data_IF_313712376472
#
_entry.id   IF_313712376472
#
_cell.length_a   1.000
_cell.length_b   1.000
_cell.length_c   1.000
_cell.angle_alpha   90.00
_cell.angle_beta   90.00
_cell.angle_gamma   90.00
#
_symmetry.space_group_name_H-M   'P 1'
#
loop_
_entity.id
_entity.type
_entity.pdbx_description
1 polymer ?
#
# COMPACT_ATOMS: atom_id res chain seq x y z
N UNK A 1 7.76 35.31 -27.83
CA UNK A 1 6.79 35.91 -26.18
C UNK A 1 6.12 34.25 -26.05
N UNK A 2 5.03 33.83 -27.05
CA UNK A 2 4.32 32.90 -26.32
C UNK A 2 4.59 31.52 -25.68
N UNK A 3 6.03 31.66 -26.47
CA UNK A 3 5.95 29.91 -25.39
C UNK A 3 7.07 30.16 -24.33
N UNK A 4 7.16 31.40 -23.99
CA UNK A 4 7.48 31.78 -22.38
C UNK A 4 6.23 31.83 -21.96
N UNK A 5 5.42 32.55 -22.04
CA UNK A 5 3.80 32.28 -21.58
C UNK A 5 3.59 31.41 -21.29
N UNK A 6 3.54 30.20 -21.94
CA UNK A 6 2.86 28.76 -21.85
C UNK A 6 3.96 27.72 -20.80
N UNK A 7 5.09 28.05 -21.01
CA UNK A 7 6.16 27.81 -19.44
C UNK A 7 6.05 28.60 -18.32
N UNK A 8 5.64 29.79 -18.68
CA UNK A 8 4.99 30.33 -17.12
C UNK A 8 3.71 29.60 -16.52
N UNK A 9 3.13 29.68 -17.37
CA UNK A 9 1.87 28.44 -16.87
C UNK A 9 2.12 27.47 -16.59
N UNK A 10 2.86 26.74 -16.94
CA UNK A 10 3.07 25.36 -16.61
C UNK A 10 3.83 25.16 -15.38
N UNK A 11 5.07 26.31 -15.21
CA UNK A 11 5.34 26.18 -13.51
C UNK A 11 4.77 26.49 -12.90
N UNK A 12 3.80 27.49 -12.80
CA UNK A 12 2.69 27.71 -12.07
C UNK A 12 1.95 26.88 -11.64
N UNK A 13 1.26 25.66 -12.45
CA UNK A 13 0.50 24.48 -12.27
C UNK A 13 1.55 23.74 -11.81
N UNK A 14 2.66 23.35 -11.88
CA UNK A 14 4.10 22.52 -11.16
C UNK A 14 4.11 22.90 -9.85
N UNK A 15 3.83 24.55 -9.52
CA UNK A 15 3.96 24.85 -7.92
C UNK A 15 2.33 24.68 -7.36
N UNK A 16 1.50 24.72 -7.68
CA UNK A 16 0.20 24.10 -7.22
C UNK A 16 0.07 22.85 -7.02
N UNK A 17 0.02 22.04 -7.92
CA UNK A 17 0.14 20.65 -7.77
C UNK A 17 1.11 20.62 -6.30
N UNK A 18 2.49 21.20 -6.16
CA UNK A 18 3.73 21.22 -5.29
C UNK A 18 2.98 21.34 -3.99
N UNK A 19 2.12 22.56 -3.92
CA UNK A 19 1.73 22.93 -2.61
C UNK A 19 0.39 21.94 -2.46
N UNK A 20 -0.61 21.35 -2.97
CA UNK A 20 -1.48 20.93 -2.78
C UNK A 20 -1.06 18.67 -2.04
N UNK A 21 0.28 18.75 -2.72
CA UNK A 21 0.87 17.66 -2.36
C UNK A 21 1.38 17.72 -1.22
N UNK A 22 1.85 18.96 -0.57
CA UNK A 22 2.36 19.34 0.42
C UNK A 22 1.23 19.14 1.67
N UNK A 23 0.06 19.93 1.23
CA UNK A 23 -1.04 19.68 2.23
C UNK A 23 -1.66 18.66 2.54
N UNK A 24 -1.66 17.78 1.53
CA UNK A 24 -2.38 16.13 1.70
C UNK A 24 -1.20 15.59 2.47
N UNK A 25 -0.13 15.81 2.52
CA UNK A 25 1.04 14.83 3.48
C UNK A 25 0.80 15.53 4.72
N UNK A 26 0.51 16.82 4.66
CA UNK A 26 0.39 17.23 6.17
C UNK A 26 -1.05 16.96 6.64
N UNK A 27 -2.07 16.52 5.96
CA UNK A 27 -3.49 16.14 6.44
C UNK A 27 -2.64 14.82 7.12
N UNK A 28 -2.42 14.11 5.84
CA UNK A 28 -2.26 12.37 6.38
C UNK A 28 -1.20 12.38 7.56
N UNK A 29 -0.32 13.22 8.15
CA UNK A 29 0.59 13.47 8.95
C UNK A 29 -0.59 13.69 10.34
N UNK A 30 -1.23 14.91 10.06
CA UNK A 30 -1.97 15.12 11.47
C UNK A 30 -2.93 13.81 11.63
N UNK A 31 -3.18 13.31 10.39
CA UNK A 31 -4.36 11.86 11.11
C UNK A 31 -3.95 10.85 11.72
N UNK A 32 -2.25 10.90 12.11
CA UNK A 32 -1.59 9.79 12.18
C UNK A 32 -0.77 10.48 13.23
N UNK A 33 -1.03 11.48 13.49
CA UNK A 33 -0.35 12.18 14.51
C UNK A 33 -1.11 12.65 15.93
N UNK A 34 -2.93 12.62 15.45
CA UNK A 34 -3.68 12.97 16.53
C UNK A 34 -3.74 12.10 17.76
N UNK A 35 -2.97 10.72 17.44
CA UNK A 35 -2.96 10.30 18.81
C UNK A 35 -1.60 10.16 19.36
N UNK A 36 -0.89 10.94 19.69
CA UNK A 36 0.58 11.43 20.46
C UNK A 36 1.17 12.77 19.52
N UNK A 37 1.13 13.22 20.95
CA UNK A 37 2.13 14.43 21.18
C UNK A 37 2.22 14.64 22.90
N UNK A 38 3.42 14.81 23.03
CA UNK A 38 3.87 16.05 23.39
C UNK A 38 5.03 16.28 22.24
N UNK A 39 5.67 17.12 21.70
CA UNK A 39 6.52 17.93 21.18
C UNK A 39 7.70 17.88 22.08
N UNK A 40 8.83 18.26 21.55
CA UNK A 40 9.93 18.80 21.82
C UNK A 40 11.19 18.42 20.52
N UNK A 41 11.95 19.51 19.86
CA UNK A 41 13.50 19.28 19.49
C UNK A 41 13.93 20.61 20.53
N UNK A 42 15.41 20.22 21.21
CA UNK A 42 16.51 19.79 19.81
C UNK A 42 17.73 19.30 20.12
N UNK A 43 18.20 18.87 19.00
CA UNK A 43 19.95 18.41 18.94
C UNK A 43 20.89 17.54 19.81
N UNK A 44 21.16 15.99 19.19
CA UNK A 44 22.31 15.40 19.55
C UNK A 44 22.67 15.75 20.95
N UNK A 45 24.03 14.32 20.53
CA UNK A 45 24.08 12.91 19.76
C UNK A 45 23.98 11.95 20.62
N UNK A 46 24.12 10.71 20.67
CA UNK A 46 24.58 9.00 20.91
C UNK A 46 25.62 9.33 22.05
N UNK A 47 24.97 7.95 23.12
CA UNK A 47 25.51 7.34 22.46
C UNK A 47 24.52 5.66 23.34
N UNK A 48 24.82 4.99 22.94
CA UNK A 48 23.72 3.79 22.82
C UNK A 48 23.63 2.47 23.84
N UNK A 49 22.49 2.80 24.72
CA UNK A 49 22.17 1.39 25.50
C UNK A 49 21.04 1.68 26.04
N UNK A 50 19.95 0.92 25.41
CA UNK A 50 19.87 -0.27 25.27
C UNK A 50 18.89 -1.02 25.08
N UNK A 51 18.70 -1.86 23.97
CA UNK A 51 17.71 -3.19 23.62
C UNK A 51 16.44 -3.36 24.48
N UNK A 52 15.41 -3.68 23.85
CA UNK A 52 15.36 -5.43 23.07
C UNK A 52 14.77 -5.12 21.68
N UNK A 53 15.16 -6.64 20.96
CA UNK A 53 14.53 -7.22 20.28
C UNK A 53 14.06 -6.98 19.06
N UNK A 54 14.94 -6.02 18.05
CA UNK A 54 14.04 -6.20 16.51
C UNK A 54 15.23 -7.58 16.19
N UNK A 55 14.72 -8.52 15.96
CA UNK A 55 14.78 -10.15 15.20
C UNK A 55 14.93 -9.22 13.63
N UNK A 56 16.57 -8.85 13.58
CA UNK A 56 16.93 -9.37 12.24
C UNK A 56 16.55 -10.93 11.47
N UNK A 57 15.83 -11.17 10.88
CA UNK A 57 16.02 -12.22 9.74
C UNK A 57 14.85 -11.92 8.08
N UNK A 58 16.45 -12.28 7.07
CA UNK A 58 16.60 -13.51 6.14
C UNK A 58 15.34 -13.82 5.17
N UNK A 59 15.67 -13.16 4.10
CA UNK A 59 16.11 -14.24 2.89
C UNK A 59 15.01 -15.38 2.86
N UNK A 60 15.16 -16.21 1.82
CA UNK A 60 13.91 -16.96 1.75
C UNK A 60 14.13 -18.31 1.98
N UNK A 61 12.91 -19.04 1.98
CA UNK A 61 12.07 -20.40 2.44
C UNK A 61 12.13 -20.56 3.73
N UNK A 62 10.98 -20.97 4.54
CA UNK A 62 10.17 -22.56 3.89
C UNK A 62 8.41 -23.01 3.95
N UNK A 63 8.29 -23.29 3.08
CA UNK A 63 6.93 -23.92 3.03
C UNK A 63 6.56 -24.13 4.50
N UNK A 64 5.29 -23.73 5.12
CA UNK A 64 4.52 -24.32 6.29
C UNK A 64 2.79 -24.35 6.08
N UNK A 65 2.44 -25.63 5.52
CA UNK A 65 0.98 -25.17 5.20
C UNK A 65 -0.20 -24.05 5.10
N UNK A 66 0.70 -23.22 4.06
CA UNK A 66 -0.62 -22.85 3.36
C UNK A 66 -1.45 -21.86 3.66
N UNK A 67 -1.38 -21.34 5.20
CA UNK A 67 -1.94 -20.38 6.04
C UNK A 67 -1.93 -19.01 5.43
N UNK A 68 -2.43 -18.94 4.47
CA UNK A 68 -2.49 -17.24 4.07
C UNK A 68 -2.99 -16.23 5.01
N UNK A 69 -2.71 -15.33 5.16
CA UNK A 69 -2.67 -13.93 6.25
C UNK A 69 -4.03 -13.30 5.56
N UNK A 70 -4.48 -12.90 6.44
CA UNK A 70 -5.85 -11.86 5.47
C UNK A 70 -4.88 -10.57 5.10
N UNK A 71 -4.11 -10.22 5.54
CA UNK A 71 -2.48 -8.95 5.30
C UNK A 71 -2.29 -9.01 4.18
N UNK A 72 -1.57 -10.40 4.03
CA UNK A 72 -1.32 -11.01 2.46
C UNK A 72 -2.00 -11.12 1.28
N UNK A 73 -2.91 -11.47 1.59
CA UNK A 73 -3.98 -11.47 0.77
C UNK A 73 -4.36 -9.95 0.12
N UNK A 74 -4.75 -9.19 1.37
CA UNK A 74 -4.80 -8.31 0.87
C UNK A 74 -4.05 -7.27 0.09
N UNK A 75 -2.54 -7.64 0.15
CA UNK A 75 -1.44 -7.13 -0.49
C UNK A 75 -1.67 -7.68 -1.56
N UNK A 76 -1.80 -9.12 -2.17
CA UNK A 76 -1.26 -9.53 -3.81
C UNK A 76 -3.35 -9.42 -4.01
N UNK A 77 -4.26 -9.00 -3.59
CA UNK A 77 -5.19 -8.64 -4.48
C UNK A 77 -5.10 -7.11 -4.72
N UNK A 78 -4.26 -6.23 -4.30
CA UNK A 78 -4.20 -4.87 -4.19
C UNK A 78 -2.97 -4.80 -5.15
N UNK A 79 -2.02 -5.44 -4.84
CA UNK A 79 -0.67 -5.87 -5.75
C UNK A 79 -1.29 -5.77 -7.62
N UNK A 80 -2.24 -6.93 -7.43
CA UNK A 80 -2.65 -7.66 -8.55
C UNK A 80 -3.28 -6.39 -9.44
N UNK A 81 -4.94 -6.22 -8.61
CA UNK A 81 -5.66 -5.12 -9.09
C UNK A 81 -5.03 -3.56 -9.17
N UNK A 82 -3.77 -3.18 -9.13
CA UNK A 82 -2.82 -2.20 -9.84
C UNK A 82 -2.03 -2.98 -10.69
N UNK A 83 -1.76 -3.75 -10.98
CA UNK A 83 -0.85 -4.65 -11.92
C UNK A 83 -1.03 -4.15 -13.58
N UNK A 84 -0.57 -3.87 -14.35
CA UNK A 84 -0.86 -3.80 -16.06
C UNK A 84 -2.13 -2.39 -15.59
N UNK A 85 -1.77 -1.50 -15.19
CA UNK A 85 -2.67 -0.10 -15.53
C UNK A 85 -3.65 -0.16 -14.58
N UNK A 86 -4.15 -1.52 -13.67
CA UNK A 86 -5.30 -1.60 -13.32
C UNK A 86 -6.44 -2.10 -13.85
N UNK A 87 -5.83 -2.64 -15.14
CA UNK A 87 -6.54 -3.69 -15.82
C UNK A 87 -7.06 -5.30 -15.54
N UNK A 88 -6.65 -5.55 -14.42
CA UNK A 88 -7.33 -6.70 -13.44
C UNK A 88 -7.96 -6.41 -12.25
N UNK A 89 -8.12 -5.10 -11.90
CA UNK A 89 -9.24 -4.57 -10.62
C UNK A 89 -10.77 -5.48 -10.83
N UNK A 90 -10.96 -5.27 -11.79
CA UNK A 90 -12.56 -5.84 -12.19
C UNK A 90 -12.49 -7.32 -11.72
N UNK A 91 -11.27 -8.01 -12.52
CA UNK A 91 -11.28 -9.53 -12.36
C UNK A 91 -10.77 -10.04 -10.63
N UNK A 92 -10.09 -8.98 -10.49
CA UNK A 92 -9.83 -9.29 -9.32
C UNK A 92 -11.00 -9.23 -7.68
N UNK A 93 -11.85 -7.98 -8.04
CA UNK A 93 -12.94 -7.48 -7.58
C UNK A 93 -14.19 -9.05 -7.83
N UNK A 94 -14.24 -9.46 -8.90
CA UNK A 94 -15.42 -10.56 -9.34
C UNK A 94 -14.73 -11.89 -8.35
N UNK A 95 -13.39 -12.12 -8.13
CA UNK A 95 -12.95 -12.95 -7.68
C UNK A 95 -13.17 -12.96 -6.14
N UNK A 96 -13.08 -11.71 -5.85
CA UNK A 96 -13.36 -11.63 -4.36
C UNK A 96 -14.61 -12.02 -3.78
N UNK A 97 -15.53 -11.51 -4.98
CA UNK A 97 -16.96 -11.21 -4.74
C UNK A 97 -17.65 -12.46 -4.69
N UNK A 98 -16.32 -13.80 -6.11
CA UNK A 98 -17.01 -15.31 -5.67
C UNK A 98 -17.02 -16.20 -4.16
N UNK A 99 -15.94 -15.54 -3.23
CA UNK A 99 -15.36 -15.65 -2.67
C UNK A 99 -16.29 -14.97 -1.45
N UNK A 100 -16.55 -14.15 -1.16
CA UNK A 100 -17.00 -13.09 -0.31
C UNK A 100 -18.33 -12.51 -0.48
N UNK A 101 -19.61 -12.46 0.34
CA UNK A 101 -20.66 -12.10 -0.08
C UNK A 101 -20.36 -10.71 -0.38
N UNK A 102 -19.98 -9.57 0.14
CA UNK A 102 -19.83 -8.23 -0.55
C UNK A 102 -18.44 -8.02 -0.99
N UNK A 103 -17.56 -8.62 -1.79
CA UNK A 103 -16.77 -8.51 -2.59
C UNK A 103 -15.50 -7.89 -1.76
N UNK A 104 -15.50 -7.34 -0.43
CA UNK A 104 -14.26 -7.40 0.33
C UNK A 104 -13.95 -8.87 0.89
N UNK A 105 -12.66 -8.54 1.40
CA UNK A 105 -11.81 -9.76 1.99
C UNK A 105 -12.08 -9.99 3.48
N UNK A 106 -13.13 -9.08 4.08
CA UNK A 106 -13.41 -9.02 5.59
C UNK A 106 -14.47 -10.22 5.38
N UNK A 107 -15.18 -10.28 4.20
CA UNK A 107 -15.80 -11.22 3.85
C UNK A 107 -15.51 -12.76 3.73
N UNK A 108 -14.62 -12.75 3.32
CA UNK A 108 -13.97 -14.25 2.70
C UNK A 108 -13.41 -14.94 3.74
N UNK A 109 -14.01 -16.13 4.35
CA UNK A 109 -13.49 -17.48 5.05
C UNK A 109 -11.93 -17.27 5.08
N UNK A 110 -11.29 -17.60 5.99
CA UNK A 110 -10.18 -17.72 6.13
C UNK A 110 -9.41 -19.10 4.97
N UNK A 111 -10.38 -19.87 5.38
CA UNK A 111 -10.40 -21.62 4.26
C UNK A 111 -10.11 -21.28 3.16
N UNK A 112 -10.65 -20.38 2.59
CA UNK A 112 -10.75 -19.55 1.40
C UNK A 112 -9.52 -18.80 0.61
N UNK A 113 -8.99 -18.27 1.56
CA UNK A 113 -7.42 -17.64 1.33
C UNK A 113 -6.30 -18.38 0.41
N UNK A 114 -6.69 -19.57 0.38
CA UNK A 114 -5.21 -20.06 0.02
C UNK A 114 -5.60 -20.68 -1.51
N UNK A 115 -7.44 -20.75 -2.06
CA UNK A 115 -7.45 -20.67 -3.49
C UNK A 115 -7.52 -18.95 -3.80
N UNK A 116 -8.21 -18.43 -3.44
CA UNK A 116 -8.04 -17.01 -3.59
C UNK A 116 -6.58 -16.60 -3.54
N UNK A 117 -5.91 -16.56 -3.39
CA UNK A 117 -3.56 -16.20 -3.36
C UNK A 117 -3.95 -17.21 -4.64
N UNK A 118 -4.29 -18.30 -5.19
CA UNK A 118 -4.23 -19.33 -6.30
C UNK A 118 -4.66 -18.48 -7.26
N UNK A 119 -5.86 -17.94 -7.17
CA UNK A 119 -6.80 -17.82 -7.95
C UNK A 119 -6.13 -16.32 -9.26
N UNK A 120 -5.53 -15.32 -7.94
CA UNK A 120 -4.80 -13.83 -7.88
C UNK A 120 -3.56 -14.01 -8.86
N UNK A 121 -3.18 -14.84 -8.22
CA UNK A 121 -1.87 -15.23 -9.37
C UNK A 121 -1.96 -16.09 -10.27
N UNK A 122 -3.37 -16.66 -10.56
CA UNK A 122 -3.49 -16.84 -12.26
C UNK A 122 -3.83 -15.95 -12.49
N UNK A 123 -4.75 -14.65 -12.38
CA UNK A 123 -4.77 -13.66 -13.82
C UNK A 123 -3.96 -13.03 -14.05
N UNK A 124 -3.96 -12.95 -15.13
CA UNK A 124 -2.95 -12.45 -16.30
C UNK A 124 -2.04 -13.54 -16.78
N UNK A 125 -1.93 -14.88 -16.03
CA UNK A 125 -1.14 -15.28 -16.73
C UNK A 125 -1.26 -16.46 -17.65
N UNK A 126 -2.45 -16.42 -18.15
CA UNK A 126 -3.58 -17.26 -19.41
C UNK A 126 -3.58 -16.38 -20.56
N UNK A 127 -1.84 -15.55 -20.96
CA UNK A 127 -1.74 -14.92 -22.20
C UNK A 127 -0.66 -15.39 -23.38
#
# INVERSE_FOLDING_TARGET
MSKMNELSMLLDNLIECGETLTETARALKAFYSSDNEPSAAPAKPLPPTEEPAAPEAKQPESKPEKTYSKEEIRAMLAAKANEADGIYKVDVRNLVRKYGNGGSLTDVDPRNYAALAAEVKGIGNAR
#
